data_IF_830812653287
#
_entry.id   IF_830812653287
#
_cell.length_a   1.000
_cell.length_b   1.000
_cell.length_c   1.000
_cell.angle_alpha   90.00
_cell.angle_beta   90.00
_cell.angle_gamma   90.00
#
_symmetry.space_group_name_H-M   'P 1'
#
loop_
_entity.id
_entity.type
_entity.pdbx_description
1 polymer ?
#
# COMPACT_ATOMS: atom_id res chain seq x y z
N UNK A 1 -23.20 -57.63 -3.51
CA UNK A 1 -22.13 -56.34 -4.30
C UNK A 1 -23.26 -55.23 -3.34
N UNK A 2 -24.09 -55.48 -2.42
CA UNK A 2 -24.80 -54.16 -1.40
C UNK A 2 -24.11 -53.95 -0.82
N UNK A 3 -22.73 -54.21 -0.27
CA UNK A 3 -21.85 -53.53 0.85
C UNK A 3 -20.97 -52.70 0.46
N UNK A 4 -20.32 -53.10 -1.03
CA UNK A 4 -19.48 -51.73 -1.22
C UNK A 4 -20.59 -50.56 -1.78
N UNK A 5 -21.80 -50.46 -1.89
CA UNK A 5 -22.73 -49.45 -2.14
C UNK A 5 -22.68 -48.31 -1.11
N UNK A 6 -23.20 -49.03 -0.24
CA UNK A 6 -22.48 -48.45 1.73
C UNK A 6 -21.30 -47.57 1.72
N UNK A 7 -20.45 -48.23 1.55
CA UNK A 7 -18.93 -47.68 1.69
C UNK A 7 -18.98 -45.76 0.84
N UNK A 8 -19.14 -46.54 -0.73
CA UNK A 8 -19.70 -45.23 -1.50
C UNK A 8 -20.58 -43.98 -0.73
N UNK A 9 -21.68 -43.96 -0.40
CA UNK A 9 -22.66 -43.70 0.23
C UNK A 9 -22.36 -42.81 1.57
N UNK A 10 -21.27 -43.56 2.41
CA UNK A 10 -20.38 -43.08 3.61
C UNK A 10 -19.57 -41.82 3.18
N UNK A 11 -18.79 -42.26 2.40
CA UNK A 11 -17.45 -41.32 1.74
C UNK A 11 -18.23 -40.06 1.33
N UNK A 12 -19.18 -39.50 0.93
CA UNK A 12 -20.11 -38.53 0.32
C UNK A 12 -20.50 -37.80 1.35
N UNK A 13 -20.69 -38.13 3.11
CA UNK A 13 -20.85 -37.42 4.28
C UNK A 13 -19.34 -36.37 4.35
N UNK A 14 -18.06 -37.10 3.94
CA UNK A 14 -16.96 -36.39 4.58
C UNK A 14 -16.72 -34.89 3.69
N UNK A 15 -17.07 -34.08 2.90
CA UNK A 15 -16.89 -33.45 1.80
C UNK A 15 -18.13 -32.45 2.05
N UNK A 16 -19.16 -31.39 3.00
CA UNK A 16 -19.28 -30.78 2.94
C UNK A 16 -19.77 -29.77 3.86
N UNK A 17 -18.41 -29.35 4.33
CA UNK A 17 -18.28 -28.03 5.28
C UNK A 17 -17.64 -26.63 4.08
N UNK A 18 -19.16 -26.47 3.38
CA UNK A 18 -19.28 -24.97 2.26
C UNK A 18 -19.24 -23.75 3.78
N UNK A 19 -18.16 -23.50 4.76
CA UNK A 19 -18.29 -22.57 5.46
C UNK A 19 -18.43 -21.56 4.32
N UNK A 20 -19.74 -20.61 3.81
CA UNK A 20 -19.86 -19.04 4.22
C UNK A 20 -19.11 -18.48 5.29
N UNK A 21 -17.74 -17.95 4.37
CA UNK A 21 -16.90 -17.39 4.90
C UNK A 21 -17.44 -15.52 5.07
N UNK A 22 -18.39 -15.48 6.17
CA UNK A 22 -18.07 -13.91 6.66
C UNK A 22 -16.63 -13.43 6.47
N UNK A 23 -16.65 -12.30 4.88
CA UNK A 23 -15.40 -11.85 5.29
C UNK A 23 -15.22 -10.84 6.30
N UNK A 24 -15.07 -10.97 7.57
CA UNK A 24 -14.38 -10.39 8.87
C UNK A 24 -13.14 -10.01 7.75
N UNK A 25 -13.21 -8.77 8.07
CA UNK A 25 -11.59 -8.31 8.04
C UNK A 25 -10.64 -8.98 8.68
N UNK A 26 -9.53 -9.74 7.90
CA UNK A 26 -9.05 -10.64 8.48
C UNK A 26 -7.93 -9.51 9.63
N UNK A 27 -8.14 -9.57 10.73
CA UNK A 27 -7.37 -8.70 11.72
C UNK A 27 -5.97 -8.97 11.52
N UNK A 28 -5.16 -8.68 10.39
CA UNK A 28 -3.76 -9.23 10.63
C UNK A 28 -3.10 -9.08 11.99
N UNK A 29 -2.57 -9.83 12.59
CA UNK A 29 -1.98 -9.98 13.80
C UNK A 29 -0.45 -9.30 13.33
N UNK A 30 0.01 -9.07 12.07
CA UNK A 30 0.80 -8.18 11.55
C UNK A 30 1.01 -6.54 11.95
N UNK A 31 2.25 -6.15 11.29
CA UNK A 31 2.43 -4.33 11.47
C UNK A 31 1.95 -3.70 10.09
N UNK A 32 0.84 -3.03 10.26
CA UNK A 32 0.65 -2.16 8.64
C UNK A 32 1.92 -0.78 8.56
N UNK A 33 2.26 -1.20 7.34
CA UNK A 33 3.20 0.16 7.19
C UNK A 33 2.38 0.98 6.31
N UNK A 34 2.17 2.56 6.78
CA UNK A 34 1.27 3.39 5.95
C UNK A 34 2.46 4.38 5.36
N UNK A 35 2.84 4.75 3.83
CA UNK A 35 3.49 5.87 3.66
C UNK A 35 2.34 6.92 3.09
N UNK A 36 2.85 8.06 3.57
CA UNK A 36 1.93 9.24 3.05
C UNK A 36 2.88 10.42 2.39
N UNK A 37 2.68 10.21 1.05
CA UNK A 37 3.49 10.79 -0.11
C UNK A 37 2.77 12.27 -0.39
N UNK A 38 3.48 13.00 -0.25
CA UNK A 38 2.97 14.36 -0.71
C UNK A 38 4.23 14.69 -1.54
N UNK A 39 3.56 14.12 -3.19
CA UNK A 39 4.62 14.13 -4.19
C UNK A 39 4.87 15.12 -5.62
N UNK A 40 3.54 15.91 -5.56
CA UNK A 40 3.19 17.02 -6.02
C UNK A 40 4.86 18.05 -6.53
N UNK A 41 6.34 17.62 -6.40
CA UNK A 41 7.09 18.17 -6.33
C UNK A 41 8.64 17.62 -6.90
N UNK A 42 9.37 18.72 -6.69
CA UNK A 42 11.13 17.78 -7.11
C UNK A 42 11.37 16.39 -6.56
N UNK A 43 11.01 16.23 -5.91
CA UNK A 43 11.23 14.51 -5.05
C UNK A 43 10.22 13.70 -5.64
N UNK A 44 8.96 13.99 -6.39
CA UNK A 44 8.68 12.65 -7.48
C UNK A 44 9.38 11.38 -7.52
N UNK A 45 10.49 11.58 -8.18
CA UNK A 45 11.20 10.55 -8.84
C UNK A 45 11.83 9.66 -7.55
N UNK A 46 12.35 10.46 -6.54
CA UNK A 46 12.69 10.17 -5.56
C UNK A 46 12.02 9.30 -4.97
N UNK A 47 10.28 9.53 -3.85
CA UNK A 47 9.58 8.96 -3.66
C UNK A 47 9.30 7.89 -4.72
N UNK A 48 9.18 7.48 -5.78
CA UNK A 48 8.74 6.47 -6.72
C UNK A 48 9.39 5.51 -6.20
N UNK A 49 11.08 5.79 -6.48
CA UNK A 49 12.38 4.79 -6.10
C UNK A 49 12.12 4.50 -4.79
N UNK A 50 11.57 5.41 -3.43
CA UNK A 50 11.52 4.72 -2.21
C UNK A 50 10.46 3.62 -2.10
N UNK A 51 9.03 3.86 -2.97
CA UNK A 51 8.24 2.81 -2.98
C UNK A 51 8.82 1.39 -3.65
N UNK A 52 9.85 1.49 -4.44
CA UNK A 52 10.73 0.48 -5.17
C UNK A 52 11.64 -0.47 -3.91
N UNK A 53 12.50 0.19 -3.18
CA UNK A 53 13.35 0.16 -1.85
C UNK A 53 11.81 -0.59 -0.87
N UNK A 54 10.61 0.07 -0.47
CA UNK A 54 9.81 -0.63 0.18
C UNK A 54 9.48 -1.80 -0.24
N UNK A 55 9.37 -1.81 -1.51
CA UNK A 55 8.33 -3.35 -1.79
C UNK A 55 9.39 -4.25 -1.71
N UNK A 56 10.75 -4.15 -1.75
CA UNK A 56 12.09 -4.59 -1.65
C UNK A 56 11.91 -5.49 -0.21
N UNK A 57 12.08 -4.32 0.71
CA UNK A 57 11.89 -4.65 2.63
C UNK A 57 10.66 -5.32 2.75
N UNK A 58 9.16 -5.01 1.68
CA UNK A 58 8.42 -5.83 2.10
C UNK A 58 8.17 -6.98 1.94
N UNK A 59 9.12 -7.71 0.55
CA UNK A 59 9.40 -9.13 -0.51
C UNK A 59 10.20 -9.59 1.54
N UNK A 60 11.17 -9.45 1.89
CA UNK A 60 12.11 -9.74 2.21
C UNK A 60 11.49 -10.24 4.05
N UNK A 61 10.39 -9.74 4.43
CA UNK A 61 9.18 -10.30 5.42
C UNK A 61 8.98 -11.25 5.26
N UNK A 62 9.29 -12.40 6.85
CA UNK A 62 8.44 -13.76 6.81
C UNK A 62 7.26 -13.98 7.22
N UNK A 63 6.40 -12.51 7.56
CA UNK A 63 4.95 -12.96 7.98
C UNK A 63 4.49 -12.15 6.99
N UNK A 64 3.08 -11.85 7.14
CA UNK A 64 2.17 -11.59 6.31
C UNK A 64 2.64 -9.69 6.95
N UNK A 65 2.67 -8.66 5.82
CA UNK A 65 2.36 -7.79 5.88
C UNK A 65 2.30 -6.66 4.84
N UNK A 66 1.38 -5.48 5.48
CA UNK A 66 0.76 -4.70 4.22
C UNK A 66 1.83 -3.18 4.50
N UNK A 67 1.92 -2.77 2.94
CA UNK A 67 1.97 -1.75 2.62
C UNK A 67 1.26 -0.50 2.20
N UNK A 68 1.23 0.39 2.66
CA UNK A 68 0.01 1.21 1.90
C UNK A 68 0.41 2.59 1.49
N UNK A 69 0.59 3.17 0.48
CA UNK A 69 1.19 4.50 0.03
C UNK A 69 -0.07 5.27 -0.55
N UNK A 70 -0.57 6.34 -0.02
CA UNK A 70 -0.90 7.11 -0.22
C UNK A 70 0.13 8.08 -1.24
N UNK A 71 -0.44 8.33 -2.33
CA UNK A 71 0.44 9.06 -3.67
C UNK A 71 -0.39 10.28 -3.96
N UNK A 72 -0.03 11.54 -3.82
CA UNK A 72 -0.24 12.33 -4.13
C UNK A 72 0.63 13.27 -4.66
N UNK A 73 0.76 13.01 -6.17
CA UNK A 73 2.02 13.51 -6.95
C UNK A 73 1.36 14.43 -8.19
N UNK A 74 2.29 14.69 -9.42
CA UNK A 74 1.54 15.70 -10.61
C UNK A 74 0.50 15.35 -11.34
N UNK A 75 -0.26 15.89 -11.78
CA UNK A 75 -1.67 15.73 -12.20
C UNK A 75 -1.41 15.05 -13.72
N UNK A 76 -0.12 15.23 -14.21
CA UNK A 76 0.52 14.78 -15.79
C UNK A 76 0.75 13.45 -15.86
N UNK A 77 1.16 12.75 -14.40
CA UNK A 77 1.65 11.51 -14.36
C UNK A 77 0.15 10.66 -14.79
N UNK A 78 1.03 9.85 -15.36
CA UNK A 78 -0.35 8.89 -16.33
C UNK A 78 -0.47 7.55 -15.29
N UNK A 79 0.43 7.05 -14.80
CA UNK A 79 0.08 6.03 -13.89
C UNK A 79 -0.73 6.29 -12.49
N UNK A 80 -0.60 7.55 -11.92
CA UNK A 80 -1.55 8.09 -10.97
C UNK A 80 -1.93 9.40 -11.58
N UNK A 81 -2.47 9.65 -12.40
CA UNK A 81 -3.20 11.27 -11.99
C UNK A 81 -3.62 11.81 -11.28
N UNK A 82 -4.40 11.17 -10.19
CA UNK A 82 -5.15 11.14 -9.22
C UNK A 82 -4.47 10.93 -7.62
N UNK A 83 -4.67 11.62 -6.94
CA UNK A 83 -4.60 11.15 -5.08
C UNK A 83 -5.08 9.65 -5.05
N UNK A 84 -4.22 9.02 -4.69
CA UNK A 84 -4.83 7.33 -4.43
C UNK A 84 -3.87 6.68 -3.16
N UNK A 85 -4.65 5.81 -2.62
CA UNK A 85 -4.40 4.92 -1.72
C UNK A 85 -3.35 3.37 -2.48
N UNK A 86 -2.43 3.20 -2.78
CA UNK A 86 -2.13 2.12 -3.91
C UNK A 86 -1.78 1.13 -2.15
N UNK A 87 -1.80 -0.56 -2.64
CA UNK A 87 -2.10 -1.60 -1.62
C UNK A 87 -0.48 -2.35 -2.35
N UNK A 88 0.15 -2.50 -1.40
CA UNK A 88 1.02 -3.69 -1.67
C UNK A 88 1.13 -4.41 -0.31
N UNK A 89 0.58 -5.89 -0.68
CA UNK A 89 0.52 -7.25 0.51
C UNK A 89 1.86 -8.32 0.37
N UNK A 90 2.54 -8.71 1.08
CA UNK A 90 2.83 -10.70 1.21
C UNK A 90 2.21 -11.02 2.32
N UNK A 91 2.49 -11.86 1.48
CA UNK A 91 2.22 -13.71 3.03
C UNK A 91 3.20 -13.85 2.90
N UNK A 92 4.61 -12.78 3.40
CA UNK A 92 5.96 -13.37 3.77
C UNK A 92 6.50 -14.69 3.05
N UNK A 93 6.02 -15.08 1.51
CA UNK A 93 7.04 -15.85 0.95
C UNK A 93 7.66 -14.84 0.21
N UNK A 94 7.25 -13.95 0.62
CA UNK A 94 8.00 -12.69 -0.81
C UNK A 94 7.73 -12.26 -2.07
N UNK A 95 6.22 -12.90 -2.24
CA UNK A 95 5.40 -12.11 -3.38
C UNK A 95 4.92 -11.03 -2.67
N UNK A 96 4.60 -10.05 -4.28
CA UNK A 96 3.74 -8.74 -3.55
C UNK A 96 2.43 -9.21 -4.51
N UNK A 97 1.19 -8.67 -3.77
CA UNK A 97 0.20 -8.86 -4.74
C UNK A 97 -0.21 -10.32 -5.29
N UNK A 98 -0.66 -9.92 -6.42
CA UNK A 98 -0.95 -11.49 -7.29
C UNK A 98 0.42 -12.05 -7.56
N UNK A 99 1.62 -10.71 -7.56
CA UNK A 99 3.09 -12.28 -8.23
C UNK A 99 3.92 -12.64 -7.39
N UNK A 100 4.26 -13.63 -8.04
CA UNK A 100 5.65 -14.37 -7.10
C UNK A 100 6.84 -13.48 -6.68
N UNK A 101 7.67 -13.92 -5.93
CA UNK A 101 8.92 -13.65 -5.47
C UNK A 101 9.91 -13.25 -6.93
N UNK A 102 9.94 -14.75 -7.53
CA UNK A 102 10.80 -14.88 -8.82
C UNK A 102 10.38 -13.74 -10.26
N UNK A 103 8.94 -13.70 -10.15
CA UNK A 103 8.65 -12.83 -10.77
C UNK A 103 9.23 -11.34 -11.01
N UNK A 104 8.58 -11.04 -9.61
CA UNK A 104 9.01 -9.27 -9.27
C UNK A 104 10.72 -9.17 -9.01
N UNK A 105 11.27 -9.94 -9.14
CA UNK A 105 12.58 -10.38 -8.62
C UNK A 105 13.19 -9.92 -10.48
N UNK A 106 12.90 -10.91 -11.33
CA UNK A 106 12.80 -10.23 -12.89
C UNK A 106 12.60 -9.47 -13.34
N UNK A 107 11.62 -8.82 -12.94
CA UNK A 107 11.22 -7.12 -13.50
C UNK A 107 12.57 -6.42 -12.85
N UNK A 108 12.64 -6.57 -11.46
CA UNK A 108 13.72 -6.10 -11.00
C UNK A 108 15.01 -5.68 -11.34
N UNK A 109 15.29 -6.73 -12.02
CA UNK A 109 16.71 -7.22 -12.86
C UNK A 109 16.56 -6.99 -14.00
N UNK A 110 15.79 -6.62 -14.93
CA UNK A 110 15.08 -6.33 -16.12
C UNK A 110 15.75 -4.69 -16.75
N UNK A 111 16.79 -4.16 -17.46
CA UNK A 111 16.51 -3.07 -17.77
C UNK A 111 15.85 -2.52 -18.37
N UNK A 112 15.02 -3.13 -19.11
CA UNK A 112 13.70 -2.55 -20.08
C UNK A 112 12.71 -2.33 -18.96
N UNK A 113 12.29 -3.05 -17.58
CA UNK A 113 11.57 -3.15 -16.65
C UNK A 113 11.68 -0.89 -16.01
N UNK A 114 10.50 -0.47 -16.43
CA UNK A 114 10.68 1.24 -15.55
C UNK A 114 10.48 0.89 -14.27
N UNK A 115 10.47 2.06 -13.25
CA UNK A 115 9.73 2.36 -12.34
C UNK A 115 8.31 2.28 -12.55
N UNK A 116 7.89 3.03 -13.32
CA UNK A 116 6.31 2.33 -13.35
C UNK A 116 5.88 1.39 -13.45
N UNK A 117 5.97 0.54 -14.15
CA UNK A 117 5.72 -1.35 -13.92
C UNK A 117 6.00 -1.59 -12.53
N UNK A 118 7.43 -1.81 -12.12
CA UNK A 118 7.50 -1.97 -10.71
C UNK A 118 6.34 -1.63 -9.34
N UNK A 119 6.26 0.10 -9.54
CA UNK A 119 5.49 0.35 -8.53
C UNK A 119 3.63 0.13 -9.48
N UNK A 120 3.73 0.09 -10.49
CA UNK A 120 2.15 -0.58 -10.98
C UNK A 120 1.88 -1.94 -10.55
N UNK A 121 2.83 -2.72 -9.97
CA UNK A 121 2.21 -4.11 -9.13
C UNK A 121 1.31 -3.56 -8.48
N UNK A 122 1.56 -2.53 -7.23
CA UNK A 122 0.21 -2.25 -6.29
C UNK A 122 -1.21 -2.00 -6.88
N UNK A 123 -1.77 -2.62 -6.15
CA UNK A 123 -3.58 -2.32 -6.33
C UNK A 123 -4.38 -1.06 -5.79
N UNK A 124 -4.56 -0.34 -6.39
CA UNK A 124 -5.57 1.00 -5.86
C UNK A 124 -6.48 0.59 -5.11
N UNK A 125 -6.63 0.83 -3.89
CA UNK A 125 -7.94 0.70 -3.22
C UNK A 125 -8.55 2.04 -3.25
N UNK A 126 -8.00 3.54 -3.35
CA UNK A 126 -9.07 4.22 -3.42
C UNK A 126 -8.43 5.35 -4.48
N UNK A 127 -9.13 6.00 -5.08
CA UNK A 127 -9.11 7.14 -5.88
C UNK A 127 -9.55 8.58 -4.89
N UNK A 128 -8.94 9.77 -5.10
CA UNK A 128 -9.89 11.14 -4.82
C UNK A 128 -9.53 12.18 -5.24
N UNK A 129 -10.39 12.81 -5.67
CA UNK A 129 -10.18 14.58 -6.30
C UNK A 129 -8.73 14.66 -6.00
N UNK A 130 -8.57 16.17 -6.87
CA UNK A 130 -7.52 17.14 -6.45
C UNK A 130 -8.24 17.70 -5.07
N UNK A 131 -6.82 17.34 -4.19
CA UNK A 131 -7.01 17.83 -2.63
C UNK A 131 -5.70 18.44 -2.41
N UNK A 132 -5.78 19.26 -0.67
CA UNK A 132 -4.31 19.84 0.03
C UNK A 132 -4.03 18.50 0.57
N UNK A 133 -3.42 17.88 -0.04
CA UNK A 133 -2.22 16.89 0.69
C UNK A 133 -2.35 17.16 2.70
N UNK A 134 -2.28 18.45 2.98
CA UNK A 134 -1.94 19.05 4.52
C UNK A 134 -2.83 19.53 4.71
N UNK A 135 -4.06 19.64 4.62
CA UNK A 135 -5.06 19.96 5.37
C UNK A 135 -5.46 18.96 6.26
N UNK A 136 -5.46 19.26 7.97
CA UNK A 136 -5.59 18.47 8.57
C UNK A 136 -7.15 17.32 8.53
N UNK A 137 -8.09 17.73 7.48
CA UNK A 137 -9.18 16.91 7.86
C UNK A 137 -8.91 16.03 6.33
N UNK A 138 -8.20 15.88 5.63
CA UNK A 138 -7.82 15.48 4.45
C UNK A 138 -6.56 14.32 5.17
N UNK A 139 -5.46 14.93 5.63
CA UNK A 139 -5.02 13.94 6.50
C UNK A 139 -5.23 13.01 6.90
N UNK A 140 -6.49 13.47 8.28
CA UNK A 140 -7.50 12.30 8.76
C UNK A 140 -8.02 11.60 7.83
N UNK A 141 -8.68 12.29 7.25
CA UNK A 141 -9.73 11.11 6.41
C UNK A 141 -8.80 10.30 5.32
N UNK A 142 -7.44 10.43 4.65
CA UNK A 142 -6.59 9.42 4.34
C UNK A 142 -6.07 8.28 5.12
N UNK A 143 -5.28 9.18 6.30
CA UNK A 143 -5.08 7.82 7.63
C UNK A 143 -6.17 6.88 7.58
N UNK A 144 -7.65 7.45 8.11
CA UNK A 144 -8.68 6.29 8.22
C UNK A 144 -8.79 5.61 7.51
N UNK A 145 -8.65 6.66 5.79
CA UNK A 145 -8.91 5.07 5.03
C UNK A 145 -8.24 4.53 5.07
N UNK A 146 -6.89 4.64 5.06
CA UNK A 146 -5.56 3.40 4.59
C UNK A 146 -5.67 2.50 6.05
N UNK A 147 -5.86 2.88 7.16
CA UNK A 147 -6.58 2.13 8.40
C UNK A 147 -6.99 0.90 7.88
N UNK A 148 -8.44 1.77 7.72
CA UNK A 148 -9.40 0.84 7.23
C UNK A 148 -9.65 -0.06 6.00
N UNK A 149 -8.92 0.34 5.28
CA UNK A 149 -8.74 -0.78 4.09
C UNK A 149 -7.79 -1.91 4.26
N UNK A 150 -6.90 -1.61 5.51
CA UNK A 150 -5.88 -2.89 6.07
C UNK A 150 -6.12 -2.74 7.62
N UNK A 151 -7.07 -3.59 8.48
CA UNK A 151 -7.02 -3.44 10.03
C UNK A 151 -6.05 -3.69 10.30
N UNK A 152 -4.84 -3.58 11.50
CA UNK A 152 -3.69 -4.08 11.99
C UNK A 152 -3.78 -3.65 13.31
N UNK A 153 -3.01 -4.64 14.50
CA UNK A 153 -2.89 -4.41 16.03
C UNK A 153 -2.15 -3.50 16.14
N UNK A 154 -0.79 -3.00 14.89
CA UNK A 154 -0.06 -0.95 14.84
C UNK A 154 0.17 -1.08 13.69
N UNK A 155 0.52 0.29 14.04
CA UNK A 155 0.71 1.21 12.52
C UNK A 155 2.18 1.74 12.34
N UNK A 156 2.87 1.58 11.32
CA UNK A 156 4.10 2.87 11.46
C UNK A 156 3.60 3.26 9.98
N UNK A 157 4.08 5.03 10.44
CA UNK A 157 3.51 5.50 9.52
C UNK A 157 4.80 6.77 9.14
N UNK A 158 4.58 6.40 7.53
CA UNK A 158 6.54 7.60 6.91
C UNK A 158 5.84 8.50 6.20
N UNK A 159 6.18 9.83 6.19
CA UNK A 159 5.80 11.02 5.56
C UNK A 159 6.99 11.07 4.74
N UNK A 160 6.53 11.31 3.32
CA UNK A 160 7.50 11.88 2.17
C UNK A 160 7.08 13.22 1.68
N UNK A 161 7.86 14.02 2.01
CA UNK A 161 7.83 15.44 0.92
C UNK A 161 9.05 15.83 1.59
N UNK A 162 9.32 17.13 1.10
CA UNK A 162 10.50 18.16 1.66
C UNK A 162 9.74 18.43 2.92
N UNK A 163 10.61 18.88 3.78
CA UNK A 163 10.05 19.26 5.34
C UNK A 163 11.10 20.45 6.05
N UNK A 164 10.40 21.49 6.55
CA UNK A 164 11.25 22.13 7.26
C UNK A 164 10.93 22.33 8.98
N UNK A 165 10.36 21.13 9.44
CA UNK A 165 10.26 21.05 10.90
C UNK A 165 9.30 21.93 11.26
N UNK A 166 9.80 22.01 12.77
CA UNK A 166 9.38 23.42 13.54
C UNK A 166 9.07 24.88 12.84
N UNK A 167 10.12 25.01 11.68
CA UNK A 167 10.21 26.41 11.35
C UNK A 167 8.87 27.24 10.99
N UNK A 168 8.63 28.34 11.48
CA UNK A 168 7.37 29.02 11.62
C UNK A 168 7.12 29.55 9.90
N UNK A 169 5.65 29.96 9.38
CA UNK A 169 5.22 30.01 8.50
C UNK A 169 5.75 31.22 7.63
N UNK A 170 6.07 32.40 8.56
CA UNK A 170 6.54 33.16 7.74
C UNK A 170 7.88 33.36 6.83
N UNK A 171 8.54 32.76 7.38
CA UNK A 171 9.98 32.41 6.35
C UNK A 171 9.24 31.70 5.23
N UNK A 172 8.64 31.90 4.32
CA UNK A 172 8.08 31.90 2.75
C UNK A 172 9.22 32.21 1.89
N UNK A 173 9.93 31.24 1.76
CA UNK A 173 10.67 31.25 0.50
C UNK A 173 9.79 30.59 -0.95
N UNK A 174 9.66 31.83 -1.82
CA UNK A 174 8.45 30.80 -2.96
C UNK A 174 8.66 29.48 -3.45
N UNK A 175 10.03 29.13 -3.30
CA UNK A 175 10.79 28.05 -4.03
C UNK A 175 9.97 26.78 -3.45
N UNK A 176 9.30 26.54 -2.86
CA UNK A 176 8.70 24.94 -2.35
C UNK A 176 7.20 24.99 -1.97
N UNK A 177 6.50 24.50 -2.72
CA UNK A 177 5.08 24.31 -2.38
C UNK A 177 4.35 23.50 -1.74
N UNK A 178 5.44 22.20 -1.39
CA UNK A 178 5.28 21.05 -0.81
C UNK A 178 5.87 20.96 0.60
N UNK A 179 6.14 21.31 1.66
CA UNK A 179 6.75 20.66 2.70
C UNK A 179 5.84 20.26 3.96
N UNK A 180 6.18 19.18 4.57
CA UNK A 180 5.75 18.57 6.44
C UNK A 180 6.04 19.91 7.49
N UNK A 181 5.28 20.63 7.51
CA UNK A 181 5.35 21.31 9.04
C UNK A 181 4.64 20.80 9.83
N UNK A 182 5.19 21.37 11.13
CA UNK A 182 4.58 21.21 12.27
C UNK A 182 3.12 22.55 12.92
N UNK A 183 2.47 22.09 12.77
CA UNK A 183 1.08 23.58 12.87
C UNK A 183 0.68 23.12 14.40
N UNK A 184 1.22 24.41 14.76
CA UNK A 184 1.06 24.70 16.33
C UNK A 184 -0.07 25.03 15.98
N UNK A 185 -1.38 24.60 16.76
CA UNK A 185 -3.29 25.04 16.38
C UNK A 185 -3.12 25.46 18.34
#
# INVERSE_FOLDING_TARGET
>A
MKKILFLFLAACFFFSCEKETIVIPQQHAGRTVLAFFWADNSLNSSLRNNIQTMMQGLQAMKDSAALLVYWDGEASDISWPEPCIVEYVTNGQGGINSLSKGTIDAMMADKNTSIYDLIGIGNIRKKYPPQTSTEKTVMQTVIGDMMSAYPSESYGIIFGSHGSGWLPTYYRHPFYRTRWRAVFQ
#
